data_IF_621985703350
#
_entry.id   IF_621985703350
#
_cell.length_a   1.000
_cell.length_b   1.000
_cell.length_c   1.000
_cell.angle_alpha   90.00
_cell.angle_beta   90.00
_cell.angle_gamma   90.00
#
_symmetry.space_group_name_H-M   'P 1'
#
loop_
_entity.id
_entity.type
_entity.pdbx_description
1 polymer ?
#
# COMPACT_ATOMS: atom_id res chain seq x y z
N UNK A 1 -7.46 -19.99 -6.34
CA UNK A 1 -6.53 -19.12 -5.42
C UNK A 1 -5.81 -19.13 -4.08
N UNK A 2 -5.14 -19.08 -4.16
CA UNK A 2 -4.57 -19.35 -2.65
C UNK A 2 -4.81 -18.21 -1.87
N UNK A 3 -4.87 -18.12 -0.28
CA UNK A 3 -5.45 -17.17 0.24
C UNK A 3 -4.29 -16.67 1.25
N UNK A 4 -4.17 -15.28 1.22
CA UNK A 4 -2.92 -14.80 2.72
C UNK A 4 -3.78 -15.38 4.20
N UNK A 5 -2.84 -15.87 4.44
CA UNK A 5 -2.58 -16.84 6.05
C UNK A 5 -3.12 -15.54 7.32
N UNK A 6 -2.86 -14.52 6.65
CA UNK A 6 -3.29 -13.25 7.93
C UNK A 6 -4.71 -12.85 7.30
N UNK A 7 -5.24 -12.52 8.88
CA UNK A 7 -6.75 -11.62 8.84
C UNK A 7 -6.58 -10.41 7.82
N UNK A 8 -7.40 -9.94 7.37
CA UNK A 8 -7.25 -8.27 6.66
C UNK A 8 -6.94 -7.23 7.92
N UNK A 9 -7.81 -7.50 9.02
CA UNK A 9 -6.83 -6.36 10.05
C UNK A 9 -5.83 -6.49 10.14
N UNK A 10 -5.00 -7.72 10.58
CA UNK A 10 -3.37 -7.92 10.83
C UNK A 10 -2.72 -7.41 9.72
N UNK A 11 -3.32 -7.86 8.21
CA UNK A 11 -2.50 -6.85 7.26
C UNK A 11 -2.23 -5.59 7.30
N UNK A 12 -3.66 -4.84 7.70
CA UNK A 12 -3.80 -3.18 7.47
C UNK A 12 -2.97 -2.95 8.97
N UNK A 13 -3.15 -3.26 9.79
CA UNK A 13 -1.96 -2.90 11.36
C UNK A 13 -0.68 -3.19 10.53
N UNK A 14 -0.20 -4.44 10.05
CA UNK A 14 1.61 -4.13 9.77
C UNK A 14 1.59 -3.58 8.88
N UNK A 15 1.00 -3.29 7.54
CA UNK A 15 1.13 -2.40 6.61
C UNK A 15 1.15 -0.98 6.54
N UNK A 16 0.19 -0.45 7.67
CA UNK A 16 0.24 1.02 7.78
C UNK A 16 1.31 1.42 9.01
N UNK A 17 1.68 0.26 9.76
CA UNK A 17 3.20 0.68 10.61
C UNK A 17 4.97 0.55 9.79
N UNK A 18 4.31 -0.70 8.75
CA UNK A 18 5.72 -0.51 8.05
C UNK A 18 5.65 0.19 7.23
N UNK A 19 5.04 0.95 6.39
CA UNK A 19 4.45 2.45 5.52
C UNK A 19 4.99 3.29 6.48
N UNK A 20 4.74 3.64 7.69
CA UNK A 20 4.53 4.78 8.72
C UNK A 20 6.36 5.14 8.97
N UNK A 21 6.66 3.72 9.79
CA UNK A 21 8.04 3.66 10.13
C UNK A 21 9.09 3.21 9.19
N UNK A 22 8.89 2.77 8.04
CA UNK A 22 9.91 2.47 7.46
C UNK A 22 10.10 2.76 5.97
N UNK A 23 8.91 2.74 5.44
CA UNK A 23 8.62 3.46 3.90
C UNK A 23 7.86 4.66 3.27
N UNK A 24 7.60 5.38 4.45
CA UNK A 24 7.06 6.44 3.94
C UNK A 24 8.17 7.61 3.43
N UNK A 25 9.38 7.82 4.39
CA UNK A 25 10.69 8.47 4.21
C UNK A 25 11.32 8.28 2.90
N UNK A 26 11.12 7.30 1.80
CA UNK A 26 11.81 6.67 1.24
C UNK A 26 10.45 7.18 -0.41
N UNK A 27 9.57 7.32 -0.19
CA UNK A 27 8.52 7.05 -1.09
C UNK A 27 7.61 8.48 -1.50
N UNK A 28 7.72 8.89 0.01
CA UNK A 28 6.76 10.29 -0.47
C UNK A 28 7.98 10.98 -0.72
N UNK A 29 8.10 11.25 -2.41
CA UNK A 29 9.01 12.02 -3.04
C UNK A 29 7.75 13.10 -3.49
N UNK A 30 7.92 13.66 -4.16
CA UNK A 30 6.98 14.66 -5.35
C UNK A 30 6.46 14.39 -6.55
N UNK A 31 7.58 12.90 -6.84
CA UNK A 31 7.05 12.02 -8.41
C UNK A 31 6.30 11.40 -7.70
N UNK A 32 6.30 10.74 -6.64
CA UNK A 32 5.66 9.89 -5.97
C UNK A 32 4.14 9.60 -5.25
N UNK A 33 4.15 11.08 -4.45
CA UNK A 33 2.71 12.09 -3.95
C UNK A 33 1.15 11.48 -5.15
N UNK A 34 0.33 10.97 -4.38
CA UNK A 34 -0.76 10.67 -5.09
C UNK A 34 -0.78 9.26 -5.85
N UNK A 35 0.24 8.36 -5.89
CA UNK A 35 0.35 7.42 -6.80
C UNK A 35 -0.25 6.16 -5.59
N UNK A 36 -0.68 5.17 -6.22
CA UNK A 36 -0.66 3.63 -4.92
C UNK A 36 0.60 3.40 -4.84
N UNK A 37 0.58 2.34 -3.35
CA UNK A 37 1.79 1.65 -3.04
C UNK A 37 0.72 0.60 -2.96
N UNK A 38 1.28 -1.06 -3.04
CA UNK A 38 0.83 -2.49 -2.62
C UNK A 38 2.16 -2.93 -2.08
N UNK A 39 1.75 -3.01 -0.73
CA UNK A 39 3.05 -3.48 0.24
C UNK A 39 2.86 -5.05 0.46
N UNK A 40 3.74 -6.22 0.53
CA UNK A 40 3.42 -7.25 1.01
C UNK A 40 4.31 -6.96 2.25
N UNK A 41 2.82 -7.16 3.39
CA UNK A 41 3.08 -7.01 4.88
C UNK A 41 4.09 -7.69 5.21
N UNK A 42 4.49 -9.50 4.82
CA UNK A 42 5.52 -9.99 5.60
C UNK A 42 7.37 -9.51 5.41
N UNK A 43 7.08 -9.42 4.12
CA UNK A 43 8.67 -8.75 3.65
C UNK A 43 9.11 -7.55 3.73
N UNK A 44 8.29 -7.22 3.79
CA UNK A 44 8.00 -4.98 3.33
C UNK A 44 8.35 -5.00 1.75
N UNK A 45 8.54 -5.54 0.80
CA UNK A 45 8.70 -5.39 -0.98
C UNK A 45 7.46 -4.28 -1.02
N UNK A 46 7.78 -4.13 -2.06
CA UNK A 46 6.47 -3.27 -2.27
C UNK A 46 6.99 -2.47 -4.08
N UNK A 47 5.46 -2.51 -4.47
CA UNK A 47 5.64 -1.76 -5.92
C UNK A 47 4.43 -0.40 -5.84
N UNK A 48 5.03 0.29 -6.77
CA UNK A 48 4.22 1.84 -6.91
C UNK A 48 3.89 1.89 -7.96
N UNK A 49 2.74 2.32 -8.53
CA UNK A 49 2.05 2.83 -9.71
C UNK A 49 0.38 3.87 -9.40
N UNK A 50 0.21 3.81 -10.81
CA UNK A 50 -1.13 4.64 -10.93
C UNK A 50 -2.39 3.70 -10.52
N UNK A 51 -2.35 2.59 -10.63
CA UNK A 51 -3.91 1.87 -10.66
C UNK A 51 -3.59 0.69 -9.45
N UNK A 52 -4.18 0.63 -8.10
CA UNK A 52 -4.26 -0.27 -7.59
C UNK A 52 -4.55 -1.81 -8.04
N UNK A 53 -5.37 -2.24 -8.79
CA UNK A 53 -5.40 -3.63 -9.58
C UNK A 53 -4.25 -3.71 -9.91
N UNK A 54 -3.39 -2.95 -11.29
CA UNK A 54 -2.25 -3.10 -11.78
C UNK A 54 -1.28 -3.59 -10.68
N UNK A 55 -0.91 -2.38 -9.65
CA UNK A 55 0.14 -2.47 -8.86
C UNK A 55 -0.01 -3.56 -7.62
N UNK A 56 -1.16 -4.13 -7.42
CA UNK A 56 -1.12 -5.36 -6.55
C UNK A 56 -1.08 -6.41 -7.37
N UNK A 57 -1.13 -6.81 -8.53
CA UNK A 57 -0.98 -7.73 -9.39
C UNK A 57 0.54 -7.78 -9.81
N UNK A 58 0.92 -6.53 -9.80
CA UNK A 58 2.74 -6.97 -10.21
C UNK A 58 3.20 -7.52 -9.28
N UNK A 59 3.04 -6.73 -7.83
CA UNK A 59 3.61 -7.57 -6.45
C UNK A 59 3.21 -9.29 -6.78
N UNK A 60 2.11 -9.55 -6.40
CA UNK A 60 1.52 -10.76 -6.46
C UNK A 60 2.29 -11.99 -7.75
N UNK A 61 2.55 -11.30 -9.07
CA UNK A 61 3.22 -11.98 -10.04
C UNK A 61 4.45 -12.18 -9.30
N UNK A 62 5.31 -11.79 -8.66
CA UNK A 62 7.11 -11.92 -7.59
C UNK A 62 6.47 -12.81 -6.66
N UNK A 63 5.00 -12.75 -5.68
CA UNK A 63 5.02 -13.22 -4.90
C UNK A 63 3.51 -13.61 -4.56
N UNK A 64 3.54 -14.85 -5.06
CA UNK A 64 2.51 -15.82 -4.82
C UNK A 64 1.63 -15.53 -3.18
N UNK A 65 0.75 -14.75 -3.21
CA UNK A 65 -0.14 -15.18 -2.01
C UNK A 65 0.57 -14.11 -0.73
N UNK A 66 1.35 -13.50 -1.25
CA UNK A 66 1.43 -11.97 -0.85
C UNK A 66 0.46 -11.46 -0.03
N UNK A 67 0.80 -11.65 1.73
CA UNK A 67 -0.67 -10.38 2.02
C UNK A 67 -0.34 -9.33 2.20
N UNK A 68 -0.97 -8.54 1.25
CA UNK A 68 -1.01 -7.31 0.25
C UNK A 68 -1.78 -6.29 1.18
N UNK A 69 -1.24 -5.03 2.17
CA UNK A 69 -2.06 -3.66 2.32
C UNK A 69 -1.41 -2.73 0.84
N UNK A 70 -2.31 -1.97 0.77
CA UNK A 70 -2.09 -0.96 -0.82
C UNK A 70 -2.55 0.49 0.81
N UNK A 71 -2.06 1.31 0.05
CA UNK A 71 -1.88 2.78 0.39
C UNK A 71 -1.96 3.82 -0.96
N UNK A 72 -2.38 5.01 -0.71
CA UNK A 72 -1.97 6.17 -1.48
C UNK A 72 -0.96 7.00 -1.03
N UNK A 73 -0.04 7.49 -1.45
CA UNK A 73 1.42 8.06 -1.09
C UNK A 73 0.79 9.29 -0.53
N UNK A 74 1.26 9.61 0.11
CA UNK A 74 1.04 11.65 1.04
C UNK A 74 -0.62 10.89 1.46
N UNK A 75 -1.38 10.28 1.57
CA UNK A 75 -2.81 10.64 2.08
C UNK A 75 -3.73 9.44 2.62
N UNK A 76 -3.93 9.85 3.73
CA UNK A 76 -4.86 8.94 4.69
C UNK A 76 -6.17 7.85 4.48
N UNK A 77 -6.47 7.79 3.08
CA UNK A 77 -6.96 6.92 2.34
C UNK A 77 -6.57 6.27 0.45
N UNK A 78 -7.65 5.03 0.54
CA UNK A 78 -6.95 4.60 -1.35
C UNK A 78 -7.50 5.66 -2.18
N UNK A 79 -8.70 5.91 -1.64
CA UNK A 79 -10.22 6.71 -2.32
C UNK A 79 -11.23 7.38 -1.63
N UNK A 80 -11.83 7.80 -1.77
CA UNK A 80 -12.77 8.68 -1.26
C UNK A 80 -14.09 8.89 -2.01
N UNK A 81 -15.01 7.84 -1.56
CA UNK A 81 -16.42 7.68 -2.27
C UNK A 81 -17.14 8.29 -1.66
N UNK A 82 -17.81 9.99 -2.27
CA UNK A 82 -18.93 10.67 -1.66
C UNK A 82 -18.37 11.95 -0.65
N UNK A 83 -16.73 11.43 -1.15
CA UNK A 83 -15.84 12.58 0.14
C UNK A 83 -14.58 13.10 -0.53
N UNK A 84 -13.98 13.68 0.51
CA UNK A 84 -12.57 14.37 -0.21
C UNK A 84 -11.47 13.43 0.40
N UNK A 85 -10.08 13.45 -0.33
CA UNK A 85 -9.25 12.82 -0.01
C UNK A 85 -8.15 13.59 0.81
N UNK A 86 -7.86 13.51 2.10
CA UNK A 86 -7.48 14.52 2.64
C UNK A 86 -5.76 13.90 2.39
N UNK A 87 -4.68 15.32 1.95
CA UNK A 87 -3.16 15.28 2.11
C UNK A 87 -2.67 15.21 3.37
N UNK A 88 -2.13 13.98 3.83
CA UNK A 88 -1.51 13.83 5.04
C UNK A 88 -0.21 14.50 5.33
N UNK A 89 -0.25 15.51 5.49
CA UNK A 89 1.32 16.60 5.61
C UNK A 89 2.15 16.29 6.82
N UNK A 90 3.15 15.55 7.48
CA UNK A 90 4.34 15.55 7.85
C UNK A 90 4.69 16.99 7.89
#
# INVERSE_FOLDING_TARGET
MPYPKLSGEEITQRGKELYDNSIRSQVETAQNIGKIISINVETGEYEIGDDLIITSRKLQAKQADAPIWAGRIGFNAVYAVGGTLIRTTS
#
